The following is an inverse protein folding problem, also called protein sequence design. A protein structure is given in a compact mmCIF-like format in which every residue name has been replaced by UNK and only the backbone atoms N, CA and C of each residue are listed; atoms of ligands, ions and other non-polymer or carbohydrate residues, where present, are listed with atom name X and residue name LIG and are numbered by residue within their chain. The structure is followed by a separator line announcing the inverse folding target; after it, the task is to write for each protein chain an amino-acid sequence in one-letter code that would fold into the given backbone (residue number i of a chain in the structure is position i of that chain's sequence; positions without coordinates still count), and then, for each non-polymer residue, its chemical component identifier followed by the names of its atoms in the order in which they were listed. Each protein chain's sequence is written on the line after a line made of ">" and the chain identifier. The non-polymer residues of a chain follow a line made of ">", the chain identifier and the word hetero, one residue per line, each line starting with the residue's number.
data_IF_708663138418
#
_entry.id   IF_708663138418
#
_cell.length_a   1.000
_cell.length_b   1.000
_cell.length_c   1.000
_cell.angle_alpha   90.00
_cell.angle_beta   90.00
_cell.angle_gamma   90.00
#
_symmetry.space_group_name_H-M   'P 1'
#
loop_
_entity.id
_entity.type
_entity.pdbx_description
1 polymer ?
#
# COMPACT_ATOMS: atom_id res chain seq x y z
N UNK A 1 17.80 16.87 -2.21
CA UNK A 1 16.83 15.83 -2.73
C UNK A 1 15.98 16.06 -3.59
N UNK A 2 14.86 16.01 -4.64
CA UNK A 2 14.03 16.32 -5.22
C UNK A 2 12.24 15.32 -5.29
N UNK A 3 11.63 15.96 -4.61
CA UNK A 3 10.43 14.80 -4.57
C UNK A 3 9.48 15.46 -5.98
N UNK A 4 8.66 14.60 -6.49
CA UNK A 4 8.43 14.76 -8.03
C UNK A 4 6.28 13.90 -7.49
N UNK A 5 5.57 15.03 -7.85
CA UNK A 5 3.96 13.87 -8.12
C UNK A 5 4.21 13.04 -9.40
N UNK A 6 3.74 12.18 -9.66
CA UNK A 6 3.59 11.96 -11.03
C UNK A 6 2.33 10.83 -11.04
N UNK A 7 1.72 11.17 -12.42
CA UNK A 7 0.51 9.61 -12.13
C UNK A 7 0.53 8.56 -12.02
N UNK A 8 -0.47 7.69 -11.82
CA UNK A 8 -0.84 6.59 -11.05
C UNK A 8 -0.14 5.91 -12.03
N UNK A 9 0.87 5.09 -10.95
CA UNK A 9 1.53 3.38 -11.71
C UNK A 9 0.91 2.70 -10.50
N UNK A 10 0.14 1.92 -11.32
CA UNK A 10 -0.37 0.11 -10.70
C UNK A 10 1.22 -0.39 -9.45
N UNK A 11 1.93 -0.64 -9.97
CA UNK A 11 2.57 -1.43 -9.36
C UNK A 11 3.23 -0.93 -7.91
N UNK A 12 3.25 0.31 -8.11
CA UNK A 12 4.10 1.04 -6.50
C UNK A 12 3.30 2.32 -6.51
N UNK A 13 3.52 2.63 -4.79
CA UNK A 13 2.66 3.99 -4.84
C UNK A 13 4.04 5.05 -4.59
N UNK A 14 4.80 4.79 -4.44
CA UNK A 14 6.15 5.68 -4.29
C UNK A 14 7.61 5.35 -4.59
N UNK A 15 8.40 5.95 -4.98
CA UNK A 15 9.60 5.14 -5.15
C UNK A 15 10.78 6.43 -5.10
N UNK A 16 11.84 6.18 -4.11
CA UNK A 16 12.92 6.84 -3.88
C UNK A 16 14.23 5.85 -4.74
N UNK A 17 15.18 6.75 -5.38
CA UNK A 17 16.30 6.61 -6.02
C UNK A 17 17.09 7.67 -5.78
N UNK A 18 18.95 7.01 -5.78
CA UNK A 18 19.70 7.58 -6.14
C UNK A 18 20.38 7.96 -7.93
N UNK A 19 20.27 8.55 -8.26
CA UNK A 19 20.39 9.25 -9.45
C UNK A 19 22.14 9.23 -9.90
N UNK A 20 22.55 8.48 -11.51
CA UNK A 20 24.14 8.65 -11.23
C UNK A 20 25.11 9.70 -11.28
N UNK A 21 24.01 10.57 -10.85
CA UNK A 21 25.09 11.94 -10.74
C UNK A 21 24.71 12.52 -9.68
N UNK A 22 24.83 11.62 -7.90
CA UNK A 22 24.64 11.70 -6.84
C UNK A 22 23.59 12.62 -6.19
N UNK A 23 22.65 12.79 -7.23
CA UNK A 23 21.50 13.87 -6.84
C UNK A 23 20.11 12.84 -6.36
N UNK A 24 19.35 13.20 -4.74
CA UNK A 24 18.28 12.15 -4.66
C UNK A 24 16.86 12.92 -5.07
N UNK A 25 16.16 11.67 -5.67
CA UNK A 25 14.42 11.92 -5.93
C UNK A 25 13.67 10.82 -5.39
N UNK A 26 13.03 11.06 -4.84
CA UNK A 26 11.76 10.85 -4.39
C UNK A 26 10.49 10.87 -5.31
N UNK A 27 9.60 9.93 -5.89
CA UNK A 27 8.51 10.24 -6.63
C UNK A 27 7.07 9.43 -5.99
N UNK A 28 6.21 10.37 -6.09
CA UNK A 28 4.78 9.97 -5.51
C UNK A 28 3.86 9.45 -6.41
N UNK A 29 2.81 8.54 -6.37
CA UNK A 29 1.55 8.84 -7.24
C UNK A 29 0.87 9.77 -6.50
N UNK A 30 -0.21 10.83 -7.85
CA UNK A 30 -0.80 12.08 -7.41
C UNK A 30 -2.16 11.35 -6.71
N UNK A 31 -2.59 10.46 -7.21
CA UNK A 31 -3.95 9.23 -6.92
C UNK A 31 -4.10 9.17 -5.61
N UNK A 32 -3.27 9.32 -4.57
CA UNK A 32 -3.45 8.54 -3.17
C UNK A 32 -4.28 10.03 -2.24
N UNK A 33 -5.21 9.96 -1.84
CA UNK A 33 -5.75 10.04 -0.19
C UNK A 33 -4.59 10.88 0.25
N UNK A 34 -4.42 12.16 1.07
CA UNK A 34 -3.53 12.70 2.04
C UNK A 34 -2.99 12.08 3.13
N UNK A 35 -3.77 11.04 3.62
CA UNK A 35 -2.78 10.07 4.60
C UNK A 35 -1.75 9.21 3.76
N UNK A 36 -2.61 8.81 3.17
CA UNK A 36 -1.74 7.17 2.21
C UNK A 36 -0.69 7.93 1.68
N UNK A 37 -0.62 9.30 1.01
CA UNK A 37 0.28 10.45 0.54
C UNK A 37 1.50 10.70 1.44
N UNK A 38 0.92 11.24 2.64
CA UNK A 38 1.88 11.29 3.56
C UNK A 38 2.63 9.99 4.26
N UNK A 39 2.47 8.81 4.08
CA UNK A 39 2.93 7.51 4.70
C UNK A 39 3.90 6.89 3.88
N UNK A 40 3.71 7.25 2.93
CA UNK A 40 4.22 6.76 1.32
C UNK A 40 5.64 8.03 1.35
N UNK A 41 5.05 8.99 1.41
CA UNK A 41 6.38 9.88 1.33
C UNK A 41 7.37 9.90 2.53
N UNK A 42 7.26 9.45 3.27
CA UNK A 42 7.63 8.90 4.87
C UNK A 42 8.66 7.99 4.86
N UNK A 43 8.13 6.95 4.13
CA UNK A 43 8.63 6.06 3.73
C UNK A 43 9.87 5.99 2.72
N UNK A 44 9.56 6.89 1.40
CA UNK A 44 10.52 6.71 0.76
C UNK A 44 11.67 7.96 1.35
N UNK A 45 11.30 8.60 2.32
CA UNK A 45 12.41 9.47 3.00
C UNK A 45 12.97 8.52 3.74
N UNK A 46 12.24 7.80 4.29
CA UNK A 46 13.04 6.76 5.36
C UNK A 46 13.72 6.05 4.94
N UNK A 47 14.02 5.46 2.94
CA UNK A 47 14.98 4.74 2.45
C UNK A 47 16.14 5.80 2.11
N UNK A 48 15.56 6.87 1.89
CA UNK A 48 16.92 8.03 1.78
C UNK A 48 17.27 8.33 3.22
N UNK A 49 17.15 8.51 3.97
CA UNK A 49 17.88 8.59 5.30
C UNK A 49 18.42 7.67 6.05
N UNK A 50 18.08 6.28 5.73
CA UNK A 50 18.68 5.10 6.14
C UNK A 50 20.04 4.62 5.35
N UNK A 51 19.79 4.87 4.02
CA UNK A 51 20.61 4.88 3.07
C UNK A 51 22.14 5.97 3.27
N UNK A 52 21.78 7.05 3.83
CA UNK A 52 22.65 8.11 3.93
C UNK A 52 23.71 7.98 5.43
N UNK A 53 22.52 6.99 6.23
CA UNK A 53 23.39 7.14 7.71
C UNK A 53 23.74 5.56 7.91
N UNK A 54 23.53 4.71 7.17
CA UNK A 54 23.82 3.15 7.09
C UNK A 54 24.43 2.34 6.12
N UNK A 55 24.45 3.33 4.64
CA UNK A 55 24.76 3.17 3.75
C UNK A 55 24.33 2.05 2.84
N UNK A 56 24.65 1.80 1.51
CA UNK A 56 23.91 1.31 0.90
C UNK A 56 23.56 -0.23 0.76
N UNK A 57 24.28 -0.95 1.55
CA UNK A 57 24.52 -2.56 1.37
C UNK A 57 23.41 -3.17 2.66
N UNK A 58 22.69 -2.08 3.05
CA UNK A 58 21.54 -2.96 4.42
C UNK A 58 20.72 -3.60 3.54
N UNK A 59 19.38 -4.32 4.41
CA UNK A 59 18.24 -5.24 3.91
C UNK A 59 17.86 -3.91 3.84
N UNK A 60 17.16 -4.28 2.47
CA UNK A 60 15.47 -3.20 1.77
C UNK A 60 14.48 -3.27 3.60
N UNK A 61 14.17 -2.39 4.40
CA UNK A 61 13.17 -2.64 5.20
C UNK A 61 13.44 -3.45 6.16
N UNK A 62 14.68 -3.66 6.30
CA UNK A 62 15.53 -4.02 7.60
C UNK A 62 15.26 -2.90 8.46
N UNK A 63 16.07 -3.49 10.21
CA UNK A 63 16.22 -3.05 11.37
C UNK A 63 16.29 -1.59 11.06
N UNK A 64 17.05 -0.94 10.33
CA UNK A 64 17.49 0.28 10.28
C UNK A 64 16.53 0.79 9.51
N UNK A 65 15.98 0.52 8.73
CA UNK A 65 15.04 1.09 7.69
C UNK A 65 13.94 1.24 9.13
N UNK A 66 13.37 0.31 9.93
CA UNK A 66 12.04 0.16 10.12
C UNK A 66 12.15 0.82 11.37
N UNK A 67 13.52 0.90 11.83
CA UNK A 67 13.62 1.76 13.22
C UNK A 67 13.66 3.62 12.56
N UNK A 68 14.43 3.80 11.56
CA UNK A 68 14.60 5.19 10.81
C UNK A 68 12.90 5.79 10.61
N UNK A 69 12.04 4.26 10.29
CA UNK A 69 10.47 4.83 9.58
C UNK A 69 9.81 5.22 10.37
N UNK A 70 9.96 4.55 11.64
CA UNK A 70 9.08 4.64 12.83
C UNK A 70 9.10 5.76 13.41
N UNK A 71 10.77 6.47 13.67
CA UNK A 71 11.10 7.31 14.27
C UNK A 71 10.77 8.41 13.45
N UNK A 72 10.68 9.11 12.30
CA UNK A 72 10.30 9.86 10.96
C UNK A 72 8.51 9.77 11.54
N UNK A 73 7.82 9.08 11.73
CA UNK A 73 6.72 8.99 11.97
C UNK A 73 6.27 9.44 13.19
N UNK A 74 6.81 9.05 14.12
CA UNK A 74 6.37 9.64 15.43
C UNK A 74 5.60 10.62 15.31
N UNK A 75 6.19 12.20 14.78
CA UNK A 75 6.03 13.68 15.05
C UNK A 75 4.22 13.68 14.69
N UNK A 76 4.04 12.59 13.34
CA UNK A 76 2.80 12.58 12.52
C UNK A 76 1.53 11.89 13.05
N UNK A 77 2.10 11.40 14.64
CA UNK A 77 1.14 10.06 15.06
C UNK A 77 0.14 11.30 16.34
N UNK A 78 -0.54 12.01 15.83
CA UNK A 78 -1.56 12.63 16.56
C UNK A 78 -2.56 12.90 15.98
N UNK A 79 -4.13 13.84 16.62
CA UNK A 79 -4.92 14.05 16.12
C UNK A 79 -5.11 15.31 14.98
N UNK A 80 -4.07 16.12 15.13
CA UNK A 80 -3.80 17.08 14.10
C UNK A 80 -3.46 16.73 13.07
N UNK A 81 -3.22 15.74 12.45
CA UNK A 81 -2.36 15.14 11.26
C UNK A 81 -3.25 13.69 10.91
N UNK A 82 -3.61 13.28 11.98
CA UNK A 82 -4.46 11.64 11.16
C UNK A 82 -6.04 11.79 12.42
N UNK A 83 -7.09 11.29 11.51
CA UNK A 83 -8.56 11.14 11.91
C UNK A 83 -8.38 10.23 13.34
N UNK A 84 -9.06 10.49 14.48
CA UNK A 84 -8.69 9.38 15.78
C UNK A 84 -9.31 8.18 15.19
N UNK A 85 -9.46 7.72 13.98
CA UNK A 85 -10.51 6.00 14.01
C UNK A 85 -8.97 5.57 13.38
N UNK A 86 -8.06 6.14 12.65
CA UNK A 86 -7.34 5.42 11.55
C UNK A 86 -5.51 5.55 13.33
N UNK A 87 -5.45 6.43 14.06
CA UNK A 87 -4.49 6.70 14.65
C UNK A 87 -4.03 5.10 15.61
N UNK A 88 -5.33 4.40 16.01
CA UNK A 88 -4.76 2.85 16.77
C UNK A 88 -4.27 1.75 15.49
N UNK A 89 -4.86 1.95 14.46
CA UNK A 89 -4.34 0.96 13.31
C UNK A 89 -2.74 1.54 13.08
N UNK A 90 -2.62 2.66 12.98
CA UNK A 90 -1.20 3.58 12.45
C UNK A 90 0.00 2.69 14.00
N UNK A 91 -0.49 3.11 14.71
CA UNK A 91 0.35 2.64 16.27
C UNK A 91 0.46 1.24 16.41
N UNK A 92 -0.57 0.47 16.10
CA UNK A 92 -0.29 -0.98 15.87
C UNK A 92 0.72 -1.21 14.65
N UNK A 93 0.55 -0.45 13.45
CA UNK A 93 1.46 -0.83 11.96
C UNK A 93 2.77 -0.71 12.92
N UNK A 94 3.01 0.40 13.54
CA UNK A 94 4.82 1.19 13.63
C UNK A 94 5.22 0.27 14.55
N UNK A 95 4.62 -0.75 15.50
CA UNK A 95 5.11 -1.49 16.44
C UNK A 95 5.96 -2.57 15.27
N UNK A 96 5.68 -2.48 14.16
CA UNK A 96 6.38 -3.18 13.26
C UNK A 96 6.51 -3.41 11.41
N UNK A 97 6.67 -1.65 11.33
CA UNK A 97 6.45 -1.21 9.97
C UNK A 97 6.47 -2.30 8.60
N UNK A 98 5.62 -2.65 7.73
CA UNK A 98 5.89 -3.44 6.63
C UNK A 98 6.27 -2.82 5.69
N UNK A 99 6.90 -3.55 4.50
CA UNK A 99 6.97 -2.51 3.45
C UNK A 99 6.69 -1.82 2.50
N UNK A 100 5.41 -1.89 2.54
CA UNK A 100 3.93 -1.09 2.03
C UNK A 100 2.74 -1.32 3.29
N UNK A 101 1.92 -0.16 3.23
CA UNK A 101 0.88 -0.12 4.36
C UNK A 101 -0.54 -0.97 3.26
N UNK A 102 -0.03 -1.04 2.22
CA UNK A 102 -1.05 -2.22 1.50
C UNK A 102 -1.32 -3.60 1.76
N UNK A 103 0.04 -4.11 2.75
CA UNK A 103 0.23 -5.28 3.36
C UNK A 103 -0.46 -5.64 4.65
N UNK A 104 -0.71 -4.42 5.30
CA UNK A 104 -1.63 -5.00 6.66
C UNK A 104 -2.76 -4.42 6.23
N UNK A 105 -3.48 -5.22 5.65
CA UNK A 105 -5.27 -5.61 5.24
C UNK A 105 -6.07 -4.60 5.72
N UNK A 106 -5.63 -4.68 7.22
CA UNK A 106 -6.57 -3.48 8.47
C UNK A 106 -6.30 -1.97 7.83
N UNK A 107 -5.37 -1.99 8.39
CA UNK A 107 -4.98 -0.47 7.91
C UNK A 107 -5.01 0.14 6.77
N UNK A 108 -5.03 -0.88 5.76
CA UNK A 108 -4.75 -0.39 4.06
C UNK A 108 -6.45 -0.56 3.65
N UNK A 109 -7.71 -1.51 4.14
CA UNK A 109 -8.80 -0.45 4.45
C UNK A 109 -9.32 0.49 5.00
N UNK A 110 -9.20 0.91 6.11
CA UNK A 110 -9.07 2.47 6.71
C UNK A 110 -9.06 3.12 6.06
N UNK A 111 -7.70 3.13 5.36
CA UNK A 111 -7.04 4.05 4.66
C UNK A 111 -7.89 4.59 3.36
N UNK A 112 -8.53 3.60 2.63
CA UNK A 112 -9.47 3.44 1.57
C UNK A 112 -10.89 4.54 1.79
N UNK A 113 -11.46 4.34 3.16
CA UNK A 113 -12.09 4.76 3.24
C UNK A 113 -12.40 6.37 2.84
N UNK A 114 -10.79 6.95 2.91
CA UNK A 114 -10.67 8.46 2.56
C UNK A 114 -10.52 8.57 1.61
N UNK A 115 -10.35 7.55 0.47
CA UNK A 115 -10.77 7.20 -0.71
C UNK A 115 -12.12 8.14 -1.39
N UNK A 116 -11.52 8.79 -3.02
CA UNK A 116 -12.55 9.00 -3.81
C UNK A 116 -13.91 8.14 -4.18
N UNK A 117 -15.05 7.91 -3.67
CA UNK A 117 -16.24 7.09 -3.85
C UNK A 117 -15.83 6.70 -5.42
N UNK A 118 -16.10 5.57 -5.56
CA UNK A 118 -16.01 4.56 -6.60
C UNK A 118 -17.02 3.31 -6.84
N UNK A 119 -17.48 3.13 -7.74
CA UNK A 119 -18.11 2.03 -8.26
C UNK A 119 -18.17 0.37 -7.49
N UNK A 120 -16.47 0.12 -7.31
CA UNK A 120 -16.17 -0.96 -6.76
C UNK A 120 -16.72 -1.51 -5.60
N UNK A 121 -16.49 -2.57 -5.15
CA UNK A 121 -16.59 -3.50 -4.27
C UNK A 121 -15.63 -4.02 -3.78
N UNK A 122 -15.32 -5.11 -3.09
CA UNK A 122 -14.19 -5.65 -2.70
C UNK A 122 -14.48 -6.98 -2.49
N UNK A 123 -13.41 -7.34 -2.98
CA UNK A 123 -13.11 -9.16 -3.28
C UNK A 123 -14.00 -10.05 -2.22
N UNK A 124 -13.59 -9.33 -0.82
CA UNK A 124 -14.20 -9.87 0.22
C UNK A 124 -16.03 -10.19 0.43
N UNK A 125 -16.46 -9.15 -0.36
CA UNK A 125 -17.71 -8.68 -0.44
C UNK A 125 -18.65 -9.44 -1.60
N UNK A 126 -17.71 -9.93 -2.26
CA UNK A 126 -18.33 -11.36 -3.20
C UNK A 126 -19.16 -12.62 -2.66
N UNK A 127 -19.64 -12.87 -3.16
CA UNK A 127 -20.58 -14.06 -2.55
C UNK A 127 -19.59 -15.28 -3.37
N UNK A 128 -19.97 -16.53 -2.77
CA UNK A 128 -19.27 -17.70 -3.31
C UNK A 128 -19.70 -17.98 -4.43
N UNK A 129 -18.95 -18.20 -5.33
CA UNK A 129 -18.88 -18.91 -6.98
C UNK A 129 -19.77 -17.59 -7.89
N UNK A 130 -19.87 -16.71 -7.35
CA UNK A 130 -20.29 -15.08 -8.42
C UNK A 130 -19.20 -14.98 -9.20
N UNK A 131 -19.54 -14.31 -10.58
CA UNK A 131 -18.08 -13.86 -11.10
C UNK A 131 -17.74 -12.72 -11.16
N UNK A 132 -16.90 -12.01 -10.97
CA UNK A 132 -16.42 -10.20 -10.75
C UNK A 132 -15.36 -10.30 -11.40
N UNK A 133 -14.91 -9.02 -12.60
CA UNK A 133 -14.07 -8.49 -13.16
C UNK A 133 -13.11 -7.83 -12.72
N UNK A 134 -11.97 -7.99 -12.90
CA UNK A 134 -10.71 -6.91 -12.20
C UNK A 134 -10.65 -5.41 -13.73
N UNK A 135 -9.66 -4.62 -13.12
CA UNK A 135 -9.43 -3.53 -13.78
C UNK A 135 -9.41 -3.42 -15.35
N UNK A 136 -8.77 -4.63 -15.95
CA UNK A 136 -7.84 -5.17 -16.70
C UNK A 136 -9.19 -5.96 -17.45
N UNK A 137 -10.06 -6.06 -17.48
CA UNK A 137 -11.46 -6.99 -18.24
C UNK A 137 -10.76 -8.10 -17.86
N UNK A 138 -10.26 -8.62 -17.18
CA UNK A 138 -10.25 -9.98 -17.24
C UNK A 138 -10.96 -10.76 -16.05
N UNK A 139 -11.88 -11.89 -16.06
CA UNK A 139 -12.82 -12.33 -15.35
C UNK A 139 -12.63 -13.62 -14.15
N UNK A 140 -12.91 -13.23 -13.17
CA UNK A 140 -12.71 -14.68 -11.85
C UNK A 140 -13.99 -14.77 -11.30
N UNK A 141 -13.81 -15.85 -10.92
CA UNK A 141 -15.13 -16.73 -10.22
C UNK A 141 -14.05 -16.76 -9.00
N UNK A 142 -15.70 -15.84 -7.91
CA UNK A 142 -15.33 -16.43 -6.16
C UNK A 142 -14.85 -17.93 -5.83
N UNK A 143 -13.85 -18.38 -5.11
CA UNK A 143 -13.78 -19.21 -4.74
C UNK A 143 -13.43 -19.74 -2.95
N UNK A 144 -12.76 -20.14 -2.54
CA UNK A 144 -12.92 -20.50 -0.88
C UNK A 144 -12.27 -19.45 -0.55
N UNK A 145 -12.42 -18.80 0.86
CA UNK A 145 -11.25 -18.24 1.82
C UNK A 145 -10.53 -18.88 2.02
N UNK A 146 -8.88 -18.71 1.68
CA UNK A 146 -7.92 -19.31 2.61
C UNK A 146 -7.40 -18.48 3.69
N UNK A 147 -6.47 -18.22 4.86
CA UNK A 147 -6.01 -18.07 5.76
C UNK A 147 -6.22 -16.36 5.45
N UNK A 148 -5.18 -15.82 4.83
CA UNK A 148 -5.57 -14.22 4.49
C UNK A 148 -5.67 -14.12 2.77
N UNK A 149 -6.23 -14.60 1.75
CA UNK A 149 -6.71 -14.65 0.76
C UNK A 149 -7.79 -15.18 0.41
N UNK A 150 -8.27 -14.98 -0.51
CA UNK A 150 -9.47 -15.49 -1.48
C UNK A 150 -8.89 -16.66 -2.72
N UNK A 151 -9.30 -17.64 -3.13
CA UNK A 151 -8.90 -17.91 -3.91
C UNK A 151 -9.91 -17.48 -5.56
N UNK A 152 -9.41 -17.26 -6.84
CA UNK A 152 -10.24 -17.12 -7.64
C UNK A 152 -9.86 -17.77 -8.87
N UNK A 153 -10.70 -18.32 -9.79
CA UNK A 153 -10.44 -19.18 -11.15
C UNK A 153 -10.11 -18.31 -11.68
N UNK A 154 -9.66 -17.37 -12.83
CA UNK A 154 -9.81 -16.92 -14.31
C UNK A 154 -10.52 -17.66 -15.01
N UNK A 155 -11.73 -16.79 -15.55
CA UNK A 155 -12.79 -18.06 -16.48
C UNK A 155 -12.64 -18.33 -17.94
N UNK A 156 -11.76 -17.65 -18.47
CA UNK A 156 -10.63 -17.81 -19.70
C UNK A 156 -10.10 -18.54 -19.69
N UNK A 157 -8.71 -19.29 -18.73
CA UNK A 157 -8.03 -19.48 -18.51
C UNK A 157 -7.93 -21.35 -17.69
N UNK A 158 -8.85 -20.92 -16.81
CA UNK A 158 -8.98 -21.66 -15.52
C UNK A 158 -8.28 -21.46 -14.51
N UNK A 159 -7.05 -20.77 -14.68
CA UNK A 159 -5.94 -21.05 -13.50
C UNK A 159 -6.77 -20.38 -12.25
N UNK A 160 -5.70 -20.78 -11.07
CA UNK A 160 -6.20 -20.51 -9.95
C UNK A 160 -5.68 -19.29 -9.43
N UNK A 161 -6.04 -18.06 -8.73
CA UNK A 161 -4.96 -16.99 -8.30
C UNK A 161 -5.64 -16.58 -7.20
N UNK A 162 -4.59 -15.78 -6.19
CA UNK A 162 -4.61 -15.59 -4.42
C UNK A 162 -4.54 -13.94 -4.51
N UNK A 163 -6.17 -13.76 -4.33
CA UNK A 163 -6.39 -11.79 -4.05
C UNK A 163 -6.43 -11.70 -2.80
N UNK A 164 -5.68 -10.85 -2.52
CA UNK A 164 -5.73 -10.03 -1.26
C UNK A 164 -7.41 -9.44 -1.02
N UNK A 165 -8.16 -9.77 -0.17
CA UNK A 165 -9.42 -9.26 0.72
C UNK A 165 -9.73 -8.01 0.09
N UNK A 166 -8.92 -6.78 -0.11
CA UNK A 166 -8.87 -5.52 -0.20
C UNK A 166 -9.04 -5.33 -1.38
N UNK A 167 -8.68 -6.17 -1.95
CA UNK A 167 -8.45 -5.73 -3.99
C UNK A 167 -10.42 -5.35 -4.29
N UNK A 168 -10.09 -4.57 -5.25
CA UNK A 168 -11.24 -3.68 -5.30
C UNK A 168 -11.57 -4.57 -6.73
N UNK A 169 -13.11 -4.76 -7.19
CA UNK A 169 -13.57 -5.27 -8.37
C UNK A 169 -14.92 -5.01 -8.97
N UNK A 170 -14.77 -5.14 -9.94
CA UNK A 170 -16.70 -4.65 -10.09
C UNK A 170 -17.59 -6.63 -10.52
N UNK A 171 -18.37 -6.46 -9.35
CA UNK A 171 -20.00 -7.26 -9.73
C UNK A 171 -20.13 -7.46 -10.96
N UNK A 172 -20.35 -8.60 -11.50
CA UNK A 172 -20.68 -9.08 -12.88
C UNK A 172 -22.19 -9.50 -12.25
#
# INVERSE_FOLDING_TARGET
>A
MLVKIKNERKTRHGDYRQMPHGKHQITINSNLNEYRFLITLIHEIAHFETYKSYGKFIKPHGKEWKYTFKNLMLPFLNPDVFPDSLLPLLAAHFKNPKASSDTDTVLALALKEFDEPNDKTYVFEIPLGQSFELYNGRVFKMGQKRVKRFECVEIKTGRLYLFNPNAEVKLI
#
